data_IF_222705372129
#
_entry.id   IF_222705372129
#
_cell.length_a   1.000
_cell.length_b   1.000
_cell.length_c   1.000
_cell.angle_alpha   90.00
_cell.angle_beta   90.00
_cell.angle_gamma   90.00
#
_symmetry.space_group_name_H-M   'P 1'
#
loop_
_entity.id
_entity.type
_entity.pdbx_description
1 polymer ?
#
# COMPACT_ATOMS: atom_id res chain seq x y z
N UNK A 1 21.51 3.93 10.26
CA UNK A 1 21.63 2.73 10.45
C UNK A 1 22.23 2.23 8.74
N UNK A 2 22.76 1.17 8.36
CA UNK A 2 23.21 1.42 6.86
C UNK A 2 22.25 0.11 6.78
N UNK A 3 21.61 -0.22 5.60
CA UNK A 3 20.57 -0.95 4.73
C UNK A 3 20.39 -2.45 4.99
N UNK A 4 22.09 -2.94 5.59
CA UNK A 4 21.78 -4.32 6.18
C UNK A 4 21.08 -4.63 7.57
N UNK A 5 20.95 -3.36 8.15
CA UNK A 5 20.14 -3.62 9.54
C UNK A 5 19.03 -2.80 9.17
N UNK A 6 18.86 -2.28 8.35
CA UNK A 6 18.19 -1.69 8.14
C UNK A 6 16.85 -2.35 7.36
N UNK A 7 16.75 -3.62 6.34
CA UNK A 7 16.04 -4.59 5.98
C UNK A 7 15.82 -5.62 6.83
N UNK A 8 16.54 -5.75 7.56
CA UNK A 8 16.54 -7.07 9.11
C UNK A 8 15.38 -6.08 9.90
N UNK A 9 15.12 -5.27 9.78
CA UNK A 9 14.20 -4.09 11.08
C UNK A 9 12.97 -4.19 9.92
N UNK A 10 12.98 -4.22 9.13
CA UNK A 10 11.26 -4.15 8.21
C UNK A 10 10.79 -5.27 7.84
N UNK A 11 11.94 -6.75 7.74
CA UNK A 11 11.92 -7.67 7.22
C UNK A 11 11.55 -7.90 5.44
N UNK A 12 12.44 -7.13 5.35
CA UNK A 12 12.27 -7.11 3.64
C UNK A 12 13.88 -7.31 2.62
N UNK A 13 13.49 -6.68 1.87
CA UNK A 13 15.12 -7.15 0.90
C UNK A 13 15.92 -5.94 0.41
N UNK A 14 16.76 -5.63 0.05
CA UNK A 14 17.41 -4.71 -0.13
C UNK A 14 16.87 -4.21 -1.74
N UNK A 15 16.46 -5.34 -2.50
CA UNK A 15 15.78 -4.27 -4.12
C UNK A 15 14.56 -4.15 -3.83
N UNK A 16 13.88 -4.28 -3.21
CA UNK A 16 12.37 -3.56 -2.36
C UNK A 16 12.92 -2.44 -2.11
N UNK A 17 14.09 -2.05 -1.11
CA UNK A 17 14.45 -0.86 -0.93
C UNK A 17 14.91 -0.17 -1.70
N UNK A 18 15.63 -0.58 -2.11
CA UNK A 18 15.90 0.50 -3.47
C UNK A 18 14.92 0.71 -4.41
N UNK A 19 13.88 0.18 -4.79
CA UNK A 19 12.97 -0.02 -5.77
C UNK A 19 12.15 1.57 -4.70
N UNK A 20 11.83 1.27 -4.01
CA UNK A 20 11.47 2.62 -2.79
C UNK A 20 12.18 3.71 -2.49
N UNK A 21 13.52 3.73 -3.22
CA UNK A 21 14.36 5.14 -3.10
C UNK A 21 14.28 5.55 -4.97
N UNK A 22 14.28 4.77 -5.29
CA UNK A 22 13.80 5.22 -7.16
C UNK A 22 12.84 5.66 -7.43
N UNK A 23 11.55 5.21 -6.87
CA UNK A 23 10.74 5.92 -6.33
C UNK A 23 10.34 6.99 -5.85
N UNK A 24 11.17 7.43 -5.32
CA UNK A 24 11.03 8.75 -4.36
C UNK A 24 9.99 8.14 -3.55
N UNK A 25 10.14 7.51 -2.45
CA UNK A 25 9.09 7.33 -1.32
C UNK A 25 10.00 7.02 -0.01
N UNK A 26 11.16 6.40 -0.42
CA UNK A 26 12.39 6.29 1.01
C UNK A 26 13.61 7.07 0.30
N UNK A 27 13.85 7.84 1.27
CA UNK A 27 14.78 9.16 1.20
C UNK A 27 15.82 8.92 2.10
N UNK A 28 17.02 8.15 2.22
CA UNK A 28 17.77 7.91 3.11
C UNK A 28 19.11 8.99 2.97
N UNK A 29 19.53 9.93 4.40
CA UNK A 29 20.39 10.58 4.18
C UNK A 29 21.63 9.80 3.54
N UNK A 30 22.84 11.03 3.09
CA UNK A 30 24.12 10.23 3.08
C UNK A 30 24.93 10.69 4.06
N UNK A 31 25.76 9.67 4.66
CA UNK A 31 27.32 9.98 5.72
C UNK A 31 27.91 8.87 4.92
N UNK A 32 29.60 10.10 5.31
CA UNK A 32 30.23 9.41 4.85
C UNK A 32 30.72 8.70 3.35
N UNK A 33 29.79 9.07 2.66
CA UNK A 33 29.29 8.37 1.27
C UNK A 33 28.47 6.97 0.90
N UNK A 34 28.12 6.63 2.16
CA UNK A 34 27.03 5.62 2.52
C UNK A 34 25.67 6.10 2.66
N UNK A 35 24.37 5.50 2.55
CA UNK A 35 22.97 5.76 2.89
C UNK A 35 22.98 5.42 4.63
N UNK A 36 22.68 6.44 4.99
CA UNK A 36 22.29 5.98 6.28
C UNK A 36 20.72 5.95 6.89
N UNK A 37 20.26 5.21 6.94
CA UNK A 37 18.65 5.15 7.23
C UNK A 37 18.16 5.40 8.42
N UNK A 38 17.35 6.32 9.11
CA UNK A 38 17.00 7.10 10.16
C UNK A 38 15.62 6.70 10.39
N UNK A 39 15.13 6.75 11.81
CA UNK A 39 13.88 6.11 11.80
C UNK A 39 12.91 7.10 11.42
N UNK A 40 12.67 7.97 10.70
CA UNK A 40 11.45 8.06 9.59
C UNK A 40 11.48 7.71 8.65
N UNK A 41 12.67 6.78 7.91
CA UNK A 41 12.47 5.85 7.09
C UNK A 41 12.25 4.46 7.22
N UNK A 42 11.98 4.10 8.60
CA UNK A 42 11.15 2.92 9.52
C UNK A 42 9.83 2.99 8.97
N UNK A 43 9.60 4.71 9.51
CA UNK A 43 8.09 4.81 9.45
C UNK A 43 7.38 5.37 8.23
N UNK A 44 8.26 5.55 7.39
CA UNK A 44 7.50 5.95 6.03
C UNK A 44 7.26 4.14 5.33
N UNK A 45 8.51 3.47 5.87
CA UNK A 45 8.40 1.53 4.69
C UNK A 45 7.36 1.45 5.79
N UNK A 46 6.75 1.46 6.79
CA UNK A 46 6.04 0.88 7.17
C UNK A 46 4.55 1.37 6.49
N UNK A 47 4.80 2.46 6.56
CA UNK A 47 3.33 3.53 5.63
C UNK A 47 3.17 2.96 4.37
N UNK A 48 4.21 3.03 3.76
CA UNK A 48 3.91 2.35 2.25
C UNK A 48 3.28 0.52 2.30
N UNK A 49 4.11 0.51 3.32
CA UNK A 49 3.28 -1.14 3.47
C UNK A 49 2.24 -1.09 4.00
N UNK A 50 1.69 -0.88 4.56
CA UNK A 50 0.49 -1.09 5.25
C UNK A 50 -0.76 -0.54 4.58
N UNK A 51 -0.43 1.00 3.34
CA UNK A 51 -1.20 1.30 1.95
C UNK A 51 -0.89 0.64 1.10
N UNK A 52 -0.11 -0.66 0.65
CA UNK A 52 -0.33 -1.32 -0.46
C UNK A 52 -0.88 -2.72 0.06
N UNK A 53 -0.76 -2.91 1.26
CA UNK A 53 -1.85 -3.99 2.07
C UNK A 53 -3.36 -4.26 1.99
N UNK A 54 -3.40 -2.53 1.80
CA UNK A 54 -4.70 -2.50 1.28
C UNK A 54 -5.37 -2.22 0.10
N UNK A 55 -4.20 -2.36 -0.85
CA UNK A 55 -4.66 -2.37 -2.17
C UNK A 55 -4.28 -1.00 -2.87
N UNK A 56 -3.40 0.22 -2.17
CA UNK A 56 -3.06 1.64 -3.17
C UNK A 56 -2.03 1.14 -3.89
N UNK A 57 -2.03 1.15 -5.22
CA UNK A 57 -0.78 1.21 -5.97
C UNK A 57 -0.01 1.98 -5.25
N UNK A 58 1.90 1.83 -5.72
CA UNK A 58 2.66 2.69 -5.58
C UNK A 58 2.71 4.10 -6.19
N UNK A 59 1.88 4.38 -7.03
CA UNK A 59 1.91 5.94 -7.82
C UNK A 59 0.75 6.41 -7.03
N UNK A 60 -0.49 5.56 -6.53
CA UNK A 60 -0.83 6.69 -5.62
C UNK A 60 -0.04 7.42 -4.62
N UNK A 61 0.20 6.28 -3.99
CA UNK A 61 1.37 6.18 -2.38
C UNK A 61 2.45 7.27 -3.06
N UNK A 62 3.44 7.34 -4.07
CA UNK A 62 3.80 8.14 -4.26
C UNK A 62 3.48 9.63 -4.13
N UNK A 63 1.91 10.29 -4.94
CA UNK A 63 1.59 11.19 -4.42
C UNK A 63 1.20 11.77 -3.28
N UNK A 64 0.64 10.77 -2.46
CA UNK A 64 0.25 11.27 -1.36
C UNK A 64 1.52 11.38 -0.18
N UNK A 65 3.53 10.72 -0.90
CA UNK A 65 4.60 11.42 -0.15
C UNK A 65 4.73 12.55 -0.71
N UNK A 66 4.62 12.88 -1.75
CA UNK A 66 4.54 14.21 -2.37
C UNK A 66 4.07 15.80 -2.18
N UNK A 67 2.01 15.09 -1.83
CA UNK A 67 1.80 16.13 -0.79
C UNK A 67 2.36 16.27 0.58
N UNK A 68 2.32 15.38 1.05
CA UNK A 68 3.18 15.02 2.95
C UNK A 68 4.56 16.10 3.17
N UNK A 69 5.00 15.88 1.81
CA UNK A 69 6.89 16.53 1.53
C UNK A 69 6.51 17.99 1.71
N UNK A 70 5.52 18.36 0.63
CA UNK A 70 5.37 19.66 0.29
C UNK A 70 4.34 20.21 1.23
N UNK A 71 3.27 19.74 2.08
CA UNK A 71 2.43 20.50 3.01
C UNK A 71 2.31 20.04 4.41
N UNK A 72 3.16 19.10 4.96
CA UNK A 72 3.63 18.32 6.19
C UNK A 72 2.25 17.55 6.31
N UNK A 73 3.03 16.57 7.51
CA UNK A 73 2.11 16.21 7.86
C UNK A 73 0.63 16.57 8.66
N UNK A 74 -0.79 16.10 8.10
CA UNK A 74 -1.69 16.53 8.93
C UNK A 74 -2.39 17.73 8.08
N UNK A 75 -1.84 18.15 6.82
CA UNK A 75 -2.43 19.20 6.16
C UNK A 75 -4.27 18.88 5.64
N UNK A 76 -4.68 19.46 5.23
CA UNK A 76 -6.02 19.16 4.33
C UNK A 76 -5.57 18.41 3.48
N UNK A 77 -4.81 19.10 2.63
CA UNK A 77 -4.58 18.49 1.40
C UNK A 77 -4.43 17.02 1.50
N UNK A 78 -2.92 16.69 2.29
CA UNK A 78 -2.87 15.42 2.71
C UNK A 78 -4.02 13.94 3.02
N UNK A 79 -4.68 15.04 3.62
CA UNK A 79 -6.04 14.11 4.45
C UNK A 79 -6.80 13.89 3.09
N UNK A 80 -7.13 14.96 2.13
CA UNK A 80 -8.08 14.61 1.22
C UNK A 80 -7.40 13.99 -0.14
N UNK A 81 -6.35 13.91 0.11
CA UNK A 81 -5.46 13.05 -1.00
C UNK A 81 -5.53 11.52 -0.13
N UNK A 82 -5.26 11.42 1.07
CA UNK A 82 -5.27 9.99 1.12
C UNK A 82 -7.13 9.42 1.57
N UNK A 83 -7.68 10.09 1.74
CA UNK A 83 -9.45 9.68 1.89
C UNK A 83 -9.40 9.62 0.10
N UNK A 84 -9.33 10.23 -0.88
CA UNK A 84 -9.45 10.29 -2.08
C UNK A 84 -9.11 8.75 -2.45
N UNK A 85 -7.84 8.21 -2.33
CA UNK A 85 -7.49 7.10 -2.80
C UNK A 85 -7.89 5.89 -2.02
N UNK A 86 -8.34 5.92 -0.32
CA UNK A 86 -8.63 4.87 0.36
C UNK A 86 -10.35 4.73 -0.70
N UNK A 87 -10.98 5.94 -0.52
CA UNK A 87 -12.45 6.14 -1.17
C UNK A 87 -12.61 5.12 -2.52
N UNK A 88 -11.96 5.19 -3.31
CA UNK A 88 -11.13 4.98 -5.03
C UNK A 88 -11.01 3.34 -4.55
N UNK A 89 -10.64 2.27 -3.30
CA UNK A 89 -10.08 1.19 -3.14
C UNK A 89 -11.12 0.86 -2.39
N UNK A 90 -12.05 1.22 -1.90
CA UNK A 90 -13.58 0.73 -1.13
C UNK A 90 -14.17 0.60 -2.54
N UNK A 91 -14.67 1.69 -2.90
CA UNK A 91 -15.51 1.19 -4.68
C UNK A 91 -15.02 -0.21 -5.39
N UNK A 92 -13.94 -0.10 -5.46
CA UNK A 92 -13.48 -1.35 -6.08
C UNK A 92 -13.36 -2.70 -5.20
N UNK A 93 -13.57 -3.19 -4.00
CA UNK A 93 -14.12 -3.79 -2.92
C UNK A 93 -15.80 -3.95 -2.93
N UNK A 94 -16.27 -2.72 -3.21
CA UNK A 94 -17.73 -3.12 -3.19
C UNK A 94 -17.84 -3.42 -4.52
N UNK A 95 -17.66 -3.07 -5.41
CA UNK A 95 -17.83 -4.29 -6.62
C UNK A 95 -17.30 -5.29 -6.89
N UNK A 96 -16.14 -5.95 -6.08
CA UNK A 96 -15.55 -7.32 -5.96
C UNK A 96 -16.64 -7.92 -5.30
N UNK A 97 -17.27 -7.22 -3.86
CA UNK A 97 -18.15 -7.81 -3.33
C UNK A 97 -19.49 -8.24 -4.43
N UNK A 98 -19.79 -7.75 -4.54
CA UNK A 98 -20.97 -7.67 -5.68
C UNK A 98 -21.55 -8.59 -6.84
N UNK A 99 -19.85 -8.27 -7.39
CA UNK A 99 -19.51 -10.08 -8.40
C UNK A 99 -19.13 -11.45 -7.49
N UNK A 100 -18.88 -11.04 -6.36
CA UNK A 100 -18.94 -12.89 -5.90
C UNK A 100 -20.10 -12.92 -4.81
N UNK A 101 -21.24 -12.31 -4.71
CA UNK A 101 -22.21 -12.41 -4.28
C UNK A 101 -23.19 -13.11 -5.16
N UNK A 102 -23.23 -12.48 -6.81
CA UNK A 102 -23.65 -12.80 -7.77
C UNK A 102 -23.11 -14.11 -8.25
N UNK A 103 -21.78 -14.87 -8.09
CA UNK A 103 -21.44 -15.95 -8.41
C UNK A 103 -21.91 -16.89 -7.42
N UNK A 104 -22.06 -16.26 -6.00
CA UNK A 104 -21.98 -17.26 -5.06
C UNK A 104 -23.34 -17.86 -5.31
N UNK A 105 -24.50 -17.04 -5.37
CA UNK A 105 -26.22 -17.16 -6.02
C UNK A 105 -26.09 -18.24 -7.09
N UNK A 106 -25.26 -18.29 -8.23
CA UNK A 106 -25.34 -19.27 -9.44
C UNK A 106 -24.86 -20.20 -8.88
N UNK A 107 -24.03 -20.24 -7.86
CA UNK A 107 -23.44 -21.45 -7.61
C UNK A 107 -24.64 -22.55 -6.98
N UNK A 108 -24.69 -21.52 -6.11
CA UNK A 108 -26.14 -22.21 -4.96
C UNK A 108 -27.49 -22.64 -5.84
N UNK A 109 -27.69 -22.05 -6.66
CA UNK A 109 -29.09 -22.42 -7.34
C UNK A 109 -28.56 -23.85 -8.04
N UNK A 110 -27.35 -23.51 -9.13
CA UNK A 110 -27.04 -25.23 -9.49
C UNK A 110 -26.90 -26.12 -9.10
N UNK A 111 -26.50 -25.92 -7.43
CA UNK A 111 -26.26 -27.50 -6.65
C UNK A 111 -27.68 -27.31 -6.12
N UNK A 112 -29.07 -26.52 -6.03
CA UNK A 112 -30.09 -27.01 -5.61
C UNK A 112 -30.94 -27.37 -6.49
N UNK A 113 -30.54 -27.12 -7.87
CA UNK A 113 -30.82 -28.04 -9.42
C UNK A 113 -30.70 -29.66 -9.32
N UNK A 114 -29.41 -29.53 -8.95
CA UNK A 114 -28.46 -30.74 -8.89
C UNK A 114 -29.13 -31.81 -7.89
N UNK A 115 -29.38 -31.05 -6.71
CA UNK A 115 -29.35 -31.99 -5.50
C UNK A 115 -31.32 -32.83 -5.81
N UNK A 116 -31.99 -31.89 -6.61
CA UNK A 116 -33.12 -32.12 -6.77
C UNK A 116 -33.49 -33.46 -8.30
N UNK A 117 -31.57 -33.30 -8.80
CA UNK A 117 -32.21 -34.62 -9.51
C UNK A 117 -31.71 -36.33 -9.11
N UNK A 118 -31.34 -36.51 -7.68
CA UNK A 118 -30.53 -37.01 -6.82
C UNK A 118 -31.39 -37.98 -5.76
#
# INVERSE_FOLDING_TARGET
MRIGEFIKLVQTTKDTVRHYEELDLIRPEWKNGTRDYAPKDLKDFHAIKEMQSMGLALKDIQSIFDIKRSGGCGSAQLIAGVLGSLNNELDVIYEAEKELKKKKSMIQGMMEELERLV
#
